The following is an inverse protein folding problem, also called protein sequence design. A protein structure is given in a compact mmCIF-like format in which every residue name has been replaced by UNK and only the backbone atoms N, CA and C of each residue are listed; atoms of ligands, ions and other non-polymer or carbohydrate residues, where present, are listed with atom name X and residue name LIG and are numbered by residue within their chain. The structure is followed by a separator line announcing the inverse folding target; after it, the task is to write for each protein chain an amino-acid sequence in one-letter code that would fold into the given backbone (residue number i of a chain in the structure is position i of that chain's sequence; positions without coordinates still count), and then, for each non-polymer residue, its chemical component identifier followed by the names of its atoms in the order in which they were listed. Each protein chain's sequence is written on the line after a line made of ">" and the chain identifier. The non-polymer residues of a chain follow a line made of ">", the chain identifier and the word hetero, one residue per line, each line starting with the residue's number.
data_IF_796695717898
#
_entry.id   IF_796695717898
#
_cell.length_a   1.000
_cell.length_b   1.000
_cell.length_c   1.000
_cell.angle_alpha   90.00
_cell.angle_beta   90.00
_cell.angle_gamma   90.00
#
_symmetry.space_group_name_H-M   'P 1'
#
loop_
_entity.id
_entity.type
_entity.pdbx_description
1 polymer ?
#
# COMPACT_ATOMS: atom_id res chain seq x y z
N UNK A 1 13.00 -12.94 -12.55
CA UNK A 1 12.77 -12.00 -11.65
C UNK A 1 11.51 -11.32 -11.87
N UNK A 2 10.29 -11.37 -11.07
CA UNK A 2 9.04 -11.02 -11.50
C UNK A 2 8.08 -11.80 -12.76
N UNK A 3 8.78 -11.77 -13.94
CA UNK A 3 8.11 -12.30 -14.91
C UNK A 3 9.16 -13.21 -15.92
N UNK A 4 8.84 -13.81 -16.40
CA UNK A 4 9.88 -14.77 -17.65
C UNK A 4 9.92 -14.26 -18.36
N UNK A 5 11.03 -13.63 -19.28
CA UNK A 5 11.74 -12.73 -19.93
C UNK A 5 11.32 -13.62 -21.48
N UNK A 6 9.59 -13.35 -22.16
CA UNK A 6 9.69 -13.72 -23.59
C UNK A 6 8.98 -12.78 -24.37
N UNK A 7 9.28 -11.24 -24.15
CA UNK A 7 8.77 -10.24 -25.17
C UNK A 7 10.05 -9.07 -24.74
N UNK A 8 10.36 -8.22 -25.53
CA UNK A 8 10.90 -7.15 -25.36
C UNK A 8 10.44 -6.39 -24.38
N UNK A 9 9.00 -5.75 -24.26
CA UNK A 9 8.44 -5.02 -23.32
C UNK A 9 8.19 -5.44 -21.78
N UNK A 10 8.28 -6.63 -21.63
CA UNK A 10 8.50 -7.46 -20.61
C UNK A 10 9.90 -6.87 -19.92
N UNK A 11 11.08 -7.06 -21.09
CA UNK A 11 12.11 -6.53 -20.63
C UNK A 11 12.43 -5.24 -19.93
N UNK A 12 11.42 -4.01 -21.00
CA UNK A 12 11.65 -3.10 -20.45
C UNK A 12 10.97 -2.64 -18.98
N UNK A 13 9.87 -3.54 -18.54
CA UNK A 13 9.50 -3.51 -17.48
C UNK A 13 10.26 -3.58 -16.48
N UNK A 14 10.81 -5.24 -16.71
CA UNK A 14 11.74 -5.40 -15.68
C UNK A 14 12.97 -4.60 -15.47
N UNK A 15 13.84 -4.11 -16.31
CA UNK A 15 14.45 -2.66 -16.03
C UNK A 15 14.10 -1.60 -15.53
N UNK A 16 13.09 -0.87 -15.84
CA UNK A 16 12.08 0.13 -15.33
C UNK A 16 12.23 -0.40 -13.41
N UNK A 17 11.75 -1.70 -13.48
CA UNK A 17 11.79 -1.72 -11.91
C UNK A 17 12.96 -1.98 -11.42
N UNK A 18 14.36 -2.38 -11.72
CA UNK A 18 15.26 -2.64 -11.54
C UNK A 18 15.80 -1.39 -11.50
N UNK A 19 15.62 -0.47 -11.96
CA UNK A 19 16.64 0.96 -11.88
C UNK A 19 15.65 2.12 -10.95
N UNK A 20 14.73 2.05 -10.51
CA UNK A 20 13.41 2.04 -10.06
C UNK A 20 14.09 1.60 -8.29
N UNK A 21 14.48 0.47 -8.08
CA UNK A 21 14.76 -0.40 -7.28
C UNK A 21 16.46 0.32 -6.44
N UNK A 22 17.16 0.35 -7.59
CA UNK A 22 18.55 0.40 -7.69
C UNK A 22 18.88 2.24 -6.90
N UNK A 23 18.12 3.11 -7.74
CA UNK A 23 17.79 3.77 -7.48
C UNK A 23 17.44 4.64 -5.94
N UNK A 24 16.29 4.10 -5.32
CA UNK A 24 15.70 4.14 -4.13
C UNK A 24 16.31 3.65 -3.22
N UNK A 25 17.54 2.52 -3.64
CA UNK A 25 18.69 2.08 -2.59
C UNK A 25 19.44 2.77 -2.57
N UNK A 26 19.95 3.47 -3.56
CA UNK A 26 21.10 4.71 -3.42
C UNK A 26 20.48 5.41 -2.68
N UNK A 27 19.21 6.44 -3.22
CA UNK A 27 18.54 7.67 -1.89
C UNK A 27 18.66 7.06 -0.87
N UNK A 28 18.35 5.67 -0.61
CA UNK A 28 18.09 5.65 1.30
C UNK A 28 19.38 5.30 1.78
N UNK A 29 20.83 4.79 1.55
CA UNK A 29 21.98 4.49 1.42
C UNK A 29 22.32 6.28 2.01
N UNK A 30 22.31 6.85 0.81
CA UNK A 30 22.81 8.17 1.31
C UNK A 30 21.83 9.25 2.55
N UNK A 31 20.43 8.88 2.10
CA UNK A 31 19.39 9.58 3.27
C UNK A 31 19.57 8.75 4.83
N UNK A 32 20.80 7.67 4.92
CA UNK A 32 21.36 7.20 5.92
C UNK A 32 22.42 7.89 6.82
N UNK A 33 22.82 8.57 6.36
CA UNK A 33 23.81 9.71 6.58
C UNK A 33 23.94 11.07 6.28
N UNK A 34 22.94 12.03 5.39
CA UNK A 34 22.60 12.81 4.86
C UNK A 34 21.56 13.84 4.76
N UNK A 35 20.23 12.48 5.66
CA UNK A 35 19.04 12.70 5.49
C UNK A 35 18.87 13.99 5.68
N UNK A 36 19.04 14.52 6.56
CA UNK A 36 18.98 16.40 7.39
C UNK A 36 19.03 17.20 5.85
N UNK A 37 20.30 17.37 5.49
CA UNK A 37 20.96 18.32 4.49
C UNK A 37 20.22 17.99 3.29
N UNK A 38 19.91 17.03 3.23
CA UNK A 38 18.81 16.36 1.81
C UNK A 38 17.87 16.90 1.80
N UNK A 39 16.64 16.54 3.55
CA UNK A 39 15.59 17.72 3.83
C UNK A 39 15.68 19.03 3.17
N UNK A 40 16.52 19.79 3.66
CA UNK A 40 16.63 21.47 3.80
C UNK A 40 16.86 21.66 2.21
N UNK A 41 17.16 21.01 1.13
CA UNK A 41 17.12 21.26 0.01
C UNK A 41 15.86 21.52 -0.36
N UNK A 42 14.95 20.79 0.12
CA UNK A 42 13.10 21.29 -0.03
C UNK A 42 12.48 22.04 0.60
N UNK A 43 13.15 22.47 1.81
CA UNK A 43 12.24 23.34 2.79
C UNK A 43 11.65 24.93 2.26
N UNK A 44 12.72 25.47 1.19
CA UNK A 44 12.30 26.66 0.88
C UNK A 44 11.07 26.31 0.13
N UNK A 45 11.08 25.24 -0.39
CA UNK A 45 9.69 25.19 -1.90
C UNK A 45 8.24 25.58 -1.36
N UNK A 46 7.71 25.33 0.59
CA UNK A 46 6.96 25.57 1.00
C UNK A 46 6.69 27.15 0.88
N UNK A 47 7.21 28.24 0.63
CA UNK A 47 7.05 29.51 0.76
C UNK A 47 6.27 29.54 -0.38
N UNK A 48 6.14 28.98 -1.52
CA UNK A 48 5.43 28.95 -2.65
C UNK A 48 3.74 28.28 -2.52
N UNK A 49 3.15 29.25 -2.42
CA UNK A 49 1.58 29.40 -2.10
C UNK A 49 1.45 28.03 -2.99
N UNK A 50 1.49 27.81 -4.32
CA UNK A 50 1.33 26.98 -5.19
C UNK A 50 1.32 26.10 -5.11
N UNK A 51 2.70 25.73 -4.37
CA UNK A 51 3.65 23.98 -3.95
C UNK A 51 2.74 23.93 -3.03
N UNK A 52 2.46 24.63 -2.04
CA UNK A 52 1.37 24.27 -0.89
C UNK A 52 -0.10 23.46 -1.22
N UNK A 53 -0.69 24.21 -2.19
CA UNK A 53 -1.87 24.10 -2.72
C UNK A 53 -1.74 22.55 -2.87
N UNK A 54 -0.61 22.20 -3.80
CA UNK A 54 -0.26 20.97 -4.78
C UNK A 54 0.26 20.21 -3.43
N UNK A 55 0.83 20.23 -2.54
CA UNK A 55 1.30 19.17 -1.50
C UNK A 55 -0.01 18.98 -0.93
N UNK A 56 -1.04 19.78 -0.60
CA UNK A 56 -1.98 19.62 -0.12
C UNK A 56 -3.14 18.20 -0.76
N UNK A 57 -3.07 18.98 -2.00
CA UNK A 57 -3.90 17.74 -2.84
C UNK A 57 -2.94 16.57 -3.10
N UNK A 58 -1.84 15.93 -2.93
CA UNK A 58 -1.23 15.01 -2.55
C UNK A 58 -1.60 14.27 -1.43
N UNK A 59 -1.35 14.92 -0.40
CA UNK A 59 -1.00 14.29 0.64
C UNK A 59 -2.76 13.83 1.04
N UNK A 60 -3.65 14.13 0.28
CA UNK A 60 -5.53 13.87 0.69
C UNK A 60 -5.11 12.91 -0.56
N UNK A 61 -4.51 12.68 -1.60
CA UNK A 61 -5.06 11.64 -2.37
C UNK A 61 -3.79 10.82 -1.86
N UNK A 62 -3.32 10.82 -0.95
CA UNK A 62 -2.13 9.70 -0.62
C UNK A 62 -3.05 9.23 0.72
N UNK A 63 -3.98 9.73 1.12
CA UNK A 63 -4.58 8.84 1.78
C UNK A 63 -6.03 8.56 1.47
N UNK A 64 -7.05 9.49 0.56
CA UNK A 64 -8.12 8.84 -0.08
C UNK A 64 -8.15 7.82 -1.07
N UNK A 65 -7.43 7.75 -2.12
CA UNK A 65 -6.77 7.17 -3.28
C UNK A 65 -6.66 5.66 -3.11
N UNK A 66 -5.91 4.91 -1.82
CA UNK A 66 -5.98 4.10 -1.41
C UNK A 66 -7.17 2.99 -0.70
N UNK A 67 -8.32 4.05 -0.40
CA UNK A 67 -9.14 3.89 0.52
C UNK A 67 -10.14 3.73 -1.23
N UNK A 68 -10.16 4.45 -2.07
CA UNK A 68 -11.09 3.88 -3.38
C UNK A 68 -10.33 2.65 -3.81
N UNK A 69 -9.25 2.53 -4.31
CA UNK A 69 -8.79 0.50 -4.19
C UNK A 69 -9.09 0.10 -3.44
N UNK A 70 -8.85 -0.09 -2.31
CA UNK A 70 -9.96 -0.82 -1.72
C UNK A 70 -11.33 -1.38 -1.80
N UNK A 71 -11.92 -0.48 -2.20
CA UNK A 71 -13.17 -1.19 -2.27
C UNK A 71 -13.01 -1.31 -3.94
N UNK A 72 -12.46 -0.74 -4.76
CA UNK A 72 -12.36 -1.51 -6.41
C UNK A 72 -12.07 -2.74 -6.14
N UNK A 73 -10.65 -3.58 -5.74
CA UNK A 73 -10.50 -4.66 -5.04
C UNK A 73 -11.13 -5.79 -4.01
N UNK A 74 -12.01 -5.19 -3.46
CA UNK A 74 -13.28 -5.62 -2.65
C UNK A 74 -14.41 -5.84 -3.41
N UNK A 75 -14.52 -4.99 -4.27
CA UNK A 75 -15.69 -5.21 -5.35
C UNK A 75 -15.16 -6.46 -6.32
N UNK A 76 -13.67 -6.40 -6.75
CA UNK A 76 -13.70 -7.34 -7.57
C UNK A 76 -13.71 -9.10 -7.27
N UNK A 77 -13.18 -8.70 -5.86
CA UNK A 77 -13.57 -10.13 -4.75
C UNK A 77 -15.09 -10.91 -4.77
N UNK A 78 -15.80 -9.61 -4.90
CA UNK A 78 -17.35 -9.93 -4.62
C UNK A 78 -18.24 -10.55 -6.23
N UNK A 79 -17.57 -9.86 -6.47
CA UNK A 79 -17.83 -10.40 -7.77
C UNK A 79 -17.67 -11.44 -8.55
N UNK A 80 -16.02 -12.04 -8.41
CA UNK A 80 -15.53 -13.09 -8.60
C UNK A 80 -16.31 -14.53 -7.67
N UNK A 81 -16.47 -13.81 -6.32
CA UNK A 81 -16.97 -15.16 -5.78
C UNK A 81 -18.94 -15.18 -6.04
N UNK A 82 -19.42 -13.99 -6.98
CA UNK A 82 -21.04 -14.06 -7.15
C UNK A 82 -20.83 -15.09 -8.20
N UNK A 83 -19.85 -14.97 -8.91
CA UNK A 83 -19.69 -15.74 -10.26
C UNK A 83 -19.57 -17.15 -10.11
N UNK A 84 -18.56 -17.52 -8.92
CA UNK A 84 -18.53 -18.94 -8.58
C UNK A 84 -19.13 -19.31 -7.57
N UNK A 85 -20.67 -18.38 -7.04
CA UNK A 85 -21.33 -19.15 -6.85
C UNK A 85 -22.84 -18.78 -7.43
N UNK A 86 -22.65 -18.20 -9.07
CA UNK A 86 -24.05 -18.16 -9.49
C UNK A 86 -24.95 -19.29 -9.78
N UNK A 87 -24.50 -20.44 -9.60
CA UNK A 87 -25.76 -21.81 -9.08
C UNK A 87 -26.68 -21.72 -8.04
N UNK A 88 -26.32 -20.82 -6.85
CA UNK A 88 -27.49 -20.26 -5.85
C UNK A 88 -27.83 -18.87 -6.19
N UNK A 89 -29.51 -19.00 -6.44
CA UNK A 89 -29.78 -17.65 -7.05
C UNK A 89 -29.72 -16.64 -5.64
N UNK A 90 -29.55 -17.06 -4.17
CA UNK A 90 -29.77 -16.29 -3.52
C UNK A 90 -28.19 -14.84 -3.81
N UNK A 91 -27.38 -15.81 -4.49
CA UNK A 91 -25.93 -14.42 -4.70
C UNK A 91 -26.34 -13.38 -5.60
N UNK A 92 -27.44 -13.54 -6.58
CA UNK A 92 -28.18 -12.61 -7.22
C UNK A 92 -28.46 -11.34 -5.96
N UNK A 93 -29.11 -11.23 -5.18
CA UNK A 93 -29.54 -10.60 -4.08
C UNK A 93 -28.49 -9.69 -3.31
N UNK A 94 -27.51 -10.74 -2.76
CA UNK A 94 -26.17 -10.61 -2.22
C UNK A 94 -25.59 -9.49 -2.42
N UNK A 95 -25.22 -9.04 -4.19
CA UNK A 95 -24.17 -8.86 -4.30
C UNK A 95 -24.63 -7.46 -4.46
N UNK A 96 -26.08 -7.31 -4.79
CA UNK A 96 -26.52 -6.05 -4.92
C UNK A 96 -27.06 -5.23 -3.39
N UNK A 97 -26.81 -6.20 -2.49
CA UNK A 97 -26.56 -5.48 -0.71
C UNK A 97 -25.07 -5.06 -0.86
N UNK A 98 -24.43 -5.58 -1.05
CA UNK A 98 -22.72 -5.56 -0.89
C UNK A 98 -22.54 -4.02 -1.80
N UNK A 99 -23.14 -3.92 -3.21
CA UNK A 99 -23.51 -2.40 -3.67
C UNK A 99 -23.88 -1.53 -2.94
N UNK A 100 -25.17 -1.27 -2.34
CA UNK A 100 -25.59 -0.99 -1.29
C UNK A 100 -25.01 -0.10 -0.27
N UNK A 101 -24.04 -1.13 0.47
CA UNK A 101 -23.39 -0.72 2.10
C UNK A 101 -22.09 -0.37 1.20
N UNK A 102 -21.41 -0.50 0.18
CA UNK A 102 -20.16 0.08 -0.77
C UNK A 102 -20.48 1.65 -0.78
N UNK A 103 -21.43 1.50 -1.53
CA UNK A 103 -22.24 2.86 -1.67
C UNK A 103 -22.21 3.75 -0.42
N UNK A 104 -22.70 3.40 0.34
CA UNK A 104 -23.09 3.85 1.62
C UNK A 104 -21.75 4.17 2.55
N UNK A 105 -21.07 3.47 2.37
CA UNK A 105 -19.82 3.39 3.08
C UNK A 105 -18.57 4.49 2.82
N UNK A 106 -18.85 4.09 1.71
CA UNK A 106 -17.96 5.35 1.01
C UNK A 106 -18.22 6.77 0.74
N UNK A 107 -19.83 7.48 0.61
CA UNK A 107 -20.19 8.44 0.63
C UNK A 107 -20.16 8.74 2.21
N UNK A 108 -20.21 7.69 3.37
CA UNK A 108 -19.84 8.61 5.14
C UNK A 108 -18.43 8.63 5.61
N UNK A 109 -17.39 7.87 4.14
CA UNK A 109 -16.18 8.37 4.52
C UNK A 109 -15.70 9.69 4.19
N UNK A 110 -16.64 10.01 2.80
CA UNK A 110 -16.21 11.15 2.12
C UNK A 110 -16.63 12.43 3.10
N UNK A 111 -18.09 12.59 3.32
CA UNK A 111 -18.74 12.83 4.12
C UNK A 111 -17.90 13.31 5.74
N UNK A 112 -17.22 12.22 6.14
CA UNK A 112 -16.40 12.27 7.30
C UNK A 112 -15.01 12.85 6.81
N UNK A 113 -14.51 13.02 5.80
CA UNK A 113 -13.38 13.51 5.04
C UNK A 113 -13.70 14.64 5.26
N UNK A 114 -14.94 15.39 5.28
CA UNK A 114 -15.32 17.00 4.55
C UNK A 114 -15.45 17.35 5.97
N UNK A 115 -16.12 17.03 6.60
CA UNK A 115 -16.46 17.18 8.10
C UNK A 115 -14.91 17.28 9.12
N UNK A 116 -14.11 16.65 9.14
CA UNK A 116 -12.80 16.29 9.70
C UNK A 116 -11.70 17.65 9.23
N UNK A 117 -12.47 18.77 8.45
CA UNK A 117 -11.65 19.78 8.17
C UNK A 117 -12.82 20.79 8.59
N UNK A 118 -14.13 20.59 9.57
CA UNK A 118 -14.81 21.93 9.66
C UNK A 118 -14.45 22.99 10.68
N UNK A 119 -14.61 23.65 11.46
CA UNK A 119 -13.96 24.99 12.70
C UNK A 119 -12.62 23.97 12.97
N UNK A 120 -11.90 23.86 12.01
CA UNK A 120 -10.59 23.30 12.81
C UNK A 120 -9.38 24.37 13.31
N UNK A 121 -8.85 24.01 14.59
CA UNK A 121 -8.04 25.13 14.64
C UNK A 121 -7.10 23.87 15.30
N UNK A 122 -5.73 24.01 14.41
CA UNK A 122 -4.34 23.09 14.73
C UNK A 122 -3.08 24.28 15.73
N UNK A 123 -3.71 25.06 16.40
CA UNK A 123 -2.60 26.27 16.75
C UNK A 123 -2.63 27.17 15.97
N UNK A 124 -2.28 27.51 15.29
CA UNK A 124 -2.42 28.72 14.17
C UNK A 124 -3.41 29.73 14.35
N UNK A 125 -4.17 29.33 14.43
CA UNK A 125 -5.88 30.04 14.65
C UNK A 125 -7.26 29.12 13.81
N UNK A 126 -8.36 29.30 14.08
CA UNK A 126 -9.40 29.10 13.87
C UNK A 126 -8.98 29.43 12.16
N UNK A 127 -9.64 27.32 11.34
CA UNK A 127 -9.58 27.33 10.10
C UNK A 127 -8.27 27.62 9.30
N UNK A 128 -6.96 27.91 10.31
CA UNK A 128 -5.65 27.75 9.60
C UNK A 128 -5.16 26.43 9.63
N UNK A 129 -4.42 26.18 8.40
CA UNK A 129 -3.44 24.70 8.74
C UNK A 129 -2.13 25.03 9.42
N UNK A 130 -1.91 24.72 10.28
CA UNK A 130 -0.80 24.62 10.65
C UNK A 130 0.27 23.56 9.64
N UNK A 131 -0.08 22.76 9.13
CA UNK A 131 0.67 22.21 7.73
C UNK A 131 1.21 22.80 6.99
N UNK A 132 -0.11 23.28 6.51
CA UNK A 132 0.36 23.82 5.09
C UNK A 132 -0.26 25.49 5.05
N UNK A 133 0.10 25.80 5.63
CA UNK A 133 0.03 27.32 5.72
C UNK A 133 -1.12 28.14 4.95
N UNK A 134 -2.35 27.61 5.20
CA UNK A 134 -3.43 27.94 4.63
C UNK A 134 -4.76 27.76 5.04
N UNK A 135 -5.97 27.96 4.54
CA UNK A 135 -7.61 28.03 4.91
C UNK A 135 -7.68 26.87 5.01
N UNK A 136 -8.06 25.93 6.24
CA UNK A 136 -9.20 24.80 6.29
C UNK A 136 -10.37 25.22 5.19
N UNK A 137 -10.99 26.31 5.45
CA UNK A 137 -11.62 26.52 3.58
C UNK A 137 -11.16 26.18 1.97
N UNK A 138 -9.76 26.24 1.60
CA UNK A 138 -9.02 25.87 0.92
C UNK A 138 -9.05 24.39 0.91
N UNK A 139 -8.55 23.89 1.87
CA UNK A 139 -8.70 22.07 2.07
C UNK A 139 -9.68 21.44 2.02
N UNK A 140 -10.89 21.61 2.00
CA UNK A 140 -12.08 21.51 1.66
C UNK A 140 -12.86 21.19 0.33
N UNK A 141 -12.05 22.35 0.04
CA UNK A 141 -12.35 22.48 -1.89
C UNK A 141 -11.45 21.43 -2.18
N UNK A 142 -10.73 21.25 -1.63
CA UNK A 142 -9.51 19.97 -2.64
C UNK A 142 -10.02 18.28 -2.08
N UNK A 143 -10.79 18.36 -1.27
CA UNK A 143 -11.39 17.35 -0.45
C UNK A 143 -12.55 16.87 -1.49
N UNK A 144 -13.26 17.74 -1.53
CA UNK A 144 -14.91 18.01 -2.06
C UNK A 144 -14.20 17.40 -3.71
N UNK A 145 -13.51 18.43 -4.50
CA UNK A 145 -12.58 17.61 -5.78
C UNK A 145 -12.58 16.54 -6.05
N UNK A 146 -11.04 16.29 -4.80
CA UNK A 146 -10.55 14.49 -4.84
C UNK A 146 -12.17 13.07 -4.59
N UNK A 147 -12.92 14.08 -3.66
CA UNK A 147 -14.31 13.32 -3.72
C UNK A 147 -14.92 12.90 -4.77
N UNK A 148 -15.29 13.70 -6.00
CA UNK A 148 -16.03 13.47 -7.18
C UNK A 148 -15.03 13.24 -8.11
N UNK A 149 -13.54 13.36 -8.24
CA UNK A 149 -12.99 12.42 -9.02
C UNK A 149 -13.08 10.93 -8.64
N UNK A 150 -13.17 10.81 -7.35
CA UNK A 150 -13.09 9.58 -7.03
C UNK A 150 -14.06 8.68 -6.96
N UNK A 151 -15.49 9.49 -6.86
CA UNK A 151 -16.63 9.07 -7.05
C UNK A 151 -16.93 8.71 -8.37
N UNK A 152 -16.42 9.36 -9.74
CA UNK A 152 -16.71 9.04 -10.93
C UNK A 152 -15.63 7.60 -11.20
N UNK A 153 -14.23 7.62 -10.78
CA UNK A 153 -13.78 6.37 -10.95
C UNK A 153 -14.15 5.39 -10.52
N UNK A 154 -15.04 5.28 -9.25
CA UNK A 154 -15.69 4.55 -8.27
C UNK A 154 -16.85 3.60 -9.04
N UNK A 155 -17.62 4.56 -9.74
CA UNK A 155 -18.86 4.55 -10.62
C UNK A 155 -18.39 3.63 -11.91
N UNK A 156 -17.63 4.29 -12.63
CA UNK A 156 -16.90 3.19 -13.60
C UNK A 156 -16.58 2.09 -13.53
N UNK A 157 -16.00 2.41 -12.21
CA UNK A 157 -15.63 1.03 -12.09
C UNK A 157 -16.47 -0.31 -11.31
N UNK A 158 -17.38 0.21 -10.81
CA UNK A 158 -18.58 -0.55 -10.32
C UNK A 158 -19.41 -1.35 -11.13
N UNK A 159 -19.91 -0.09 -12.52
CA UNK A 159 -20.54 -0.45 -13.51
C UNK A 159 -19.82 -1.30 -14.61
N UNK A 160 -18.04 -1.05 -14.64
CA UNK A 160 -17.89 -2.56 -15.18
C UNK A 160 -17.95 -3.43 -14.92
N UNK A 161 -17.86 -3.76 -13.30
CA UNK A 161 -17.81 -4.87 -12.85
C UNK A 161 -19.11 -5.56 -12.80
N UNK A 162 -20.19 -4.56 -12.72
CA UNK A 162 -21.54 -5.15 -12.61
C UNK A 162 -21.79 -6.16 -14.11
N UNK A 163 -21.58 -5.05 -14.62
CA UNK A 163 -22.13 -5.02 -16.08
C UNK A 163 -21.64 -6.17 -17.09
N UNK A 164 -20.49 -6.27 -17.05
CA UNK A 164 -19.17 -6.43 -18.09
C UNK A 164 -18.28 -7.62 -17.40
N UNK A 165 -17.85 -6.96 -16.22
CA UNK A 165 -16.27 -8.47 -15.52
C UNK A 165 -17.42 -9.97 -15.22
N UNK A 166 -18.33 -9.60 -14.69
CA UNK A 166 -19.25 -10.67 -14.12
C UNK A 166 -19.68 -11.85 -14.91
N UNK A 167 -19.72 -11.06 -16.23
CA UNK A 167 -20.27 -11.67 -17.92
C UNK A 167 -19.43 -12.98 -18.50
N UNK A 168 -17.90 -12.27 -17.90
CA UNK A 168 -16.81 -13.02 -18.63
C UNK A 168 -16.11 -14.29 -18.44
N UNK A 169 -16.18 -15.21 -18.71
CA UNK A 169 -15.89 -16.68 -18.86
C UNK A 169 -14.38 -16.79 -18.16
N UNK A 170 -13.80 -15.83 -18.45
CA UNK A 170 -12.43 -15.88 -17.57
C UNK A 170 -12.13 -15.50 -16.46
N UNK A 171 -13.51 -14.81 -16.17
CA UNK A 171 -12.81 -14.59 -14.24
C UNK A 171 -12.59 -15.65 -13.47
N UNK A 172 -13.26 -16.88 -14.05
CA UNK A 172 -12.67 -18.28 -12.83
C UNK A 172 -11.64 -18.61 -13.43
N UNK A 173 -11.40 -18.55 -14.75
CA UNK A 173 -10.32 -19.36 -15.72
C UNK A 173 -8.96 -18.57 -15.08
N UNK A 174 -8.48 -17.28 -15.12
CA UNK A 174 -7.41 -16.49 -14.82
C UNK A 174 -7.84 -16.05 -13.23
N UNK A 175 -8.37 -16.44 -11.92
CA UNK A 175 -8.50 -17.04 -10.56
C UNK A 175 -8.37 -15.69 -9.95
N UNK A 176 -9.41 -14.50 -10.63
CA UNK A 176 -9.50 -13.32 -10.35
C UNK A 176 -9.61 -12.74 -8.79
N UNK A 177 -10.57 -14.60 -8.06
CA UNK A 177 -10.95 -14.03 -6.39
C UNK A 177 -9.60 -14.12 -5.84
N UNK A 178 -8.54 -14.83 -6.05
CA UNK A 178 -7.42 -15.08 -5.09
C UNK A 178 -6.13 -14.27 -5.56
N UNK A 179 -6.53 -13.85 -6.76
CA UNK A 179 -5.21 -12.48 -6.92
C UNK A 179 -6.20 -11.02 -6.17
N UNK A 180 -7.64 -11.22 -6.41
CA UNK A 180 -7.80 -9.86 -5.56
C UNK A 180 -7.55 -10.13 -3.76
N UNK A 181 -7.59 -11.58 -3.48
CA UNK A 181 -7.12 -11.98 -1.86
C UNK A 181 -5.72 -11.58 -1.97
N UNK A 182 -4.81 -11.65 -2.85
CA UNK A 182 -3.58 -11.43 -2.42
C UNK A 182 -3.22 -10.13 -2.32
N UNK A 183 -4.00 -9.10 -3.70
CA UNK A 183 -4.13 -7.68 -3.85
C UNK A 183 -3.93 -7.10 -2.15
N UNK A 184 -5.66 -7.75 -1.96
CA UNK A 184 -5.98 -7.00 -0.55
C UNK A 184 -5.09 -7.57 1.01
N UNK A 185 -4.82 -8.57 0.61
CA UNK A 185 -3.63 -9.06 1.92
C UNK A 185 -2.39 -8.27 1.84
N UNK A 186 -1.56 -8.56 0.34
CA UNK A 186 -0.08 -7.35 0.33
C UNK A 186 -0.48 -6.05 1.20
N UNK A 187 -1.73 -5.33 0.81
CA UNK A 187 -1.83 -4.06 0.55
C UNK A 187 -2.45 -4.20 2.40
N UNK A 188 -2.87 -4.84 2.90
CA UNK A 188 -3.10 -4.58 4.48
C UNK A 188 -1.96 -4.80 5.39
N UNK A 189 -1.63 -5.82 4.90
CA UNK A 189 -0.24 -6.50 6.08
C UNK A 189 1.11 -5.68 5.86
N UNK A 190 1.37 -4.37 3.96
CA UNK A 190 1.86 -3.62 4.75
C UNK A 190 1.98 -2.51 5.22
N UNK A 191 0.70 -1.96 5.22
CA UNK A 191 0.01 -0.59 5.94
C UNK A 191 0.41 -1.06 7.25
N UNK A 192 -0.11 -2.53 7.78
CA UNK A 192 0.08 -3.00 9.18
C UNK A 192 1.62 -3.04 9.69
N UNK A 193 2.02 -3.38 9.07
CA UNK A 193 4.00 -3.62 9.40
C UNK A 193 3.98 -2.34 9.70
N UNK A 194 3.59 -1.16 8.19
CA UNK A 194 3.91 0.59 8.93
C UNK A 194 3.92 0.95 9.72
N UNK A 195 2.65 0.99 10.44
CA UNK A 195 1.94 1.15 11.48
C UNK A 195 2.83 0.77 12.98
N UNK A 196 3.37 -0.63 12.66
CA UNK A 196 3.62 -1.24 13.86
C UNK A 196 5.25 -0.85 14.18
N UNK A 197 6.11 -0.88 12.71
CA UNK A 197 7.07 0.52 12.84
C UNK A 197 7.04 1.65 13.38
N UNK A 198 6.64 2.58 13.14
CA UNK A 198 5.85 3.61 13.21
C UNK A 198 5.78 3.74 14.69
N UNK A 199 4.94 2.83 15.70
CA UNK A 199 4.83 3.14 16.60
C UNK A 199 6.24 2.44 17.96
N UNK A 200 7.14 1.68 17.39
CA UNK A 200 8.01 1.43 17.48
C UNK A 200 9.28 2.70 17.59
N UNK A 201 9.79 3.28 16.47
CA UNK A 201 10.36 4.17 16.10
C UNK A 201 9.90 5.46 16.23
N UNK A 202 8.75 5.69 16.37
CA UNK A 202 8.20 7.07 17.17
C UNK A 202 9.57 8.36 16.49
N UNK A 203 9.98 8.39 15.36
CA UNK A 203 10.57 9.35 14.92
C UNK A 203 10.11 10.30 14.34
N UNK A 204 10.22 11.81 14.90
CA UNK A 204 10.25 13.00 14.69
C UNK A 204 9.88 13.53 13.10
N UNK A 205 8.72 13.65 13.05
CA UNK A 205 8.69 14.63 11.55
C UNK A 205 9.37 15.71 11.04
N UNK A 206 10.38 15.87 9.85
CA UNK A 206 10.92 17.01 9.52
C UNK A 206 10.83 18.47 10.05
N UNK A 207 8.90 18.30 9.78
CA UNK A 207 7.87 19.83 10.25
C UNK A 207 9.02 20.24 11.38
N UNK A 208 8.26 19.02 13.31
CA UNK A 208 8.92 19.21 14.29
C UNK A 208 10.17 19.66 14.25
N UNK A 209 11.46 19.42 13.49
CA UNK A 209 12.47 18.90 13.59
C UNK A 209 13.11 20.31 13.13
N UNK A 210 12.32 21.44 12.34
CA UNK A 210 12.03 22.65 11.46
C UNK A 210 11.58 23.72 11.79
N UNK A 211 10.76 23.38 12.95
CA UNK A 211 9.61 24.25 13.35
C UNK A 211 10.41 25.51 13.72
N UNK A 212 11.24 25.65 14.83
CA UNK A 212 11.48 26.86 14.81
C UNK A 212 11.79 27.78 13.74
N UNK A 213 12.34 27.59 12.42
CA UNK A 213 12.36 28.17 11.38
C UNK A 213 11.24 28.55 10.84
N UNK A 214 10.18 27.65 10.75
CA UNK A 214 8.56 28.00 10.45
C UNK A 214 8.31 28.66 11.09
N UNK A 215 8.31 28.92 11.88
CA UNK A 215 7.22 29.43 13.04
C UNK A 215 8.19 31.17 12.84
N UNK A 216 9.53 31.39 12.91
CA UNK A 216 10.11 32.64 12.16
C UNK A 216 10.29 32.81 10.65
N UNK A 217 9.65 32.19 9.85
CA UNK A 217 9.38 32.40 8.53
C UNK A 217 7.90 33.34 8.36
N UNK A 218 8.43 34.42 8.12
CA UNK A 218 7.50 35.46 7.57
C UNK A 218 6.95 35.26 6.26
N UNK A 219 7.70 34.35 5.36
CA UNK A 219 6.73 34.25 4.09
C UNK A 219 5.91 32.80 4.27
N UNK A 220 5.80 32.32 5.06
CA UNK A 220 4.86 31.18 6.01
C UNK A 220 4.38 31.54 6.76
N UNK A 221 4.15 32.26 7.45
CA UNK A 221 3.92 32.35 8.62
C UNK A 221 3.18 33.86 8.73
N UNK A 222 2.12 34.36 9.19
CA UNK A 222 1.87 35.68 9.17
C UNK A 222 1.94 35.66 10.76
N UNK A 223 2.09 37.44 11.07
CA UNK A 223 2.53 38.13 12.44
C UNK A 223 1.58 37.31 13.35
N UNK A 224 0.18 37.32 12.52
CA UNK A 224 -0.87 37.03 13.43
C UNK A 224 -0.98 35.38 13.81
N UNK A 225 -0.60 34.59 13.28
CA UNK A 225 -1.04 33.20 13.17
C UNK A 225 0.50 32.71 14.16
N UNK A 226 1.20 33.70 13.92
CA UNK A 226 2.37 33.54 15.25
C UNK A 226 2.28 34.08 16.80
N UNK A 227 1.46 34.92 16.48
CA UNK A 227 1.00 35.92 18.15
C UNK A 227 -0.09 34.75 18.17
N UNK A 228 -1.12 34.33 17.68
CA UNK A 228 -1.77 33.42 18.47
C UNK A 228 -1.42 32.43 18.38
N UNK A 229 -0.73 31.57 17.84
CA UNK A 229 0.22 30.48 18.43
C UNK A 229 1.20 30.51 19.90
N UNK A 230 1.72 31.69 20.05
CA UNK A 230 2.25 31.96 21.28
C UNK A 230 1.38 32.23 22.56
N UNK A 231 0.50 32.43 22.44
CA UNK A 231 -0.61 33.24 23.20
C UNK A 231 -1.35 31.97 23.75
N UNK A 232 -1.99 31.15 22.87
CA UNK A 232 -2.88 30.31 23.05
C UNK A 232 -2.76 28.79 21.76
N UNK A 233 -2.33 29.48 21.22
CA UNK A 233 -2.77 27.92 19.95
C UNK A 233 -1.59 26.68 20.45
N UNK A 234 -0.31 26.95 21.36
CA UNK A 234 0.60 25.49 22.16
C UNK A 234 -0.63 24.99 22.80
N UNK A 235 -1.28 25.50 23.27
CA UNK A 235 -2.44 24.62 24.33
C UNK A 235 -3.09 23.73 23.49
N UNK A 236 -3.50 24.03 22.44
CA UNK A 236 -4.51 23.46 21.61
C UNK A 236 -3.37 22.70 20.63
N UNK A 237 -2.36 22.64 20.15
CA UNK A 237 -1.97 22.02 19.66
C UNK A 237 -0.52 21.79 19.78
N UNK A 238 0.48 21.42 20.25
CA UNK A 238 1.67 21.50 20.17
C UNK A 238 2.63 21.13 19.23
N UNK A 239 3.27 21.87 18.82
CA UNK A 239 3.99 21.44 17.48
C UNK A 239 5.79 21.69 17.48
N UNK A 240 6.24 21.79 18.57
CA UNK A 240 7.68 21.92 19.00
C UNK A 240 7.78 21.32 20.84
N UNK A 241 9.14 21.64 21.30
CA UNK A 241 9.51 21.24 22.23
C UNK A 241 9.44 23.22 23.27
N UNK A 242 9.79 22.75 24.92
CA UNK A 242 9.49 23.59 25.19
C UNK A 242 7.93 23.82 25.91
N UNK A 243 8.36 25.17 26.74
CA UNK A 243 6.51 25.57 27.84
C UNK A 243 5.76 26.10 26.44
N UNK A 244 5.69 26.83 25.41
CA UNK A 244 5.41 27.41 24.29
C UNK A 244 5.22 26.14 23.17
N UNK A 245 6.14 25.43 23.15
CA UNK A 245 6.28 24.47 21.88
C UNK A 245 6.96 25.12 20.76
N UNK A 246 7.90 26.15 21.34
CA UNK A 246 8.13 26.97 19.69
C UNK A 246 9.58 26.90 19.30
N UNK A 247 10.30 25.49 20.45
CA UNK A 247 11.65 24.98 20.22
C UNK A 247 11.43 23.60 18.97
N UNK A 248 12.37 23.71 18.26
CA UNK A 248 13.34 22.25 17.24
C UNK A 248 12.91 21.03 18.69
N UNK A 249 12.56 19.93 17.61
CA UNK A 249 12.42 18.53 18.26
C UNK A 249 13.87 18.07 17.43
N UNK A 250 14.80 17.48 17.92
CA UNK A 250 16.00 17.25 17.44
C UNK A 250 15.97 16.07 16.44
N UNK A 251 16.77 16.34 15.83
CA UNK A 251 16.81 15.51 14.51
C UNK A 251 17.36 13.55 15.04
N UNK A 252 16.46 12.92 14.53
CA UNK A 252 16.34 11.40 14.82
C UNK A 252 16.82 10.86 13.67
N UNK A 253 17.86 9.88 13.62
CA UNK A 253 18.02 8.81 12.51
C UNK A 253 16.81 7.66 12.47
N UNK A 254 17.43 7.53 11.13
CA UNK A 254 15.86 6.35 10.75
C UNK A 254 16.12 4.82 11.74
N UNK A 255 17.16 4.75 11.96
CA UNK A 255 17.25 3.28 12.51
C UNK A 255 17.59 3.63 14.17
N UNK A 256 17.30 4.65 14.80
CA UNK A 256 17.34 4.40 16.16
C UNK A 256 15.67 4.70 16.57
N UNK A 257 15.65 4.04 17.90
CA UNK A 257 14.27 3.83 18.68
C UNK A 257 14.53 5.29 19.42
N UNK A 258 13.25 5.79 19.24
CA UNK A 258 13.48 7.51 20.18
C UNK A 258 12.55 6.98 21.46
N UNK A 259 11.47 6.39 21.12
CA UNK A 259 10.50 6.11 22.77
C UNK A 259 9.92 4.47 22.49
N UNK A 260 10.70 4.23 22.64
CA UNK A 260 10.20 2.32 22.83
C UNK A 260 10.46 2.05 24.75
N UNK A 261 9.79 1.54 25.32
CA UNK A 261 8.72 1.07 24.83
C UNK A 261 7.10 1.83 25.21
N UNK A 262 7.55 2.87 25.58
CA UNK A 262 6.77 4.19 25.94
C UNK A 262 5.88 4.63 25.32
N UNK A 263 5.91 4.86 23.80
CA UNK A 263 4.56 5.27 22.88
C UNK A 263 3.66 3.94 22.54
N UNK A 264 4.48 2.60 22.56
CA UNK A 264 3.29 2.13 22.98
C UNK A 264 2.31 1.95 23.85
N UNK A 265 3.06 2.22 25.44
CA UNK A 265 1.84 2.48 26.20
C UNK A 265 0.72 3.65 26.24
N UNK A 266 0.92 5.27 25.09
CA UNK A 266 0.88 5.93 25.48
C UNK A 266 -0.22 5.30 24.47
N UNK A 267 -0.15 5.19 23.07
CA UNK A 267 -0.98 4.28 22.41
C UNK A 267 -2.42 3.17 22.45
N UNK A 268 -1.82 2.99 23.80
CA UNK A 268 -2.64 1.49 24.25
C UNK A 268 -3.46 2.07 25.13
N UNK A 269 -2.86 3.50 26.15
CA UNK A 269 -3.51 3.77 27.32
C UNK A 269 -4.60 5.29 26.93
N UNK A 270 -4.88 5.79 25.61
CA UNK A 270 -4.79 6.90 25.04
C UNK A 270 -4.33 7.91 25.34
N UNK A 271 -3.19 7.74 26.41
CA UNK A 271 -2.88 9.15 26.71
C UNK A 271 -2.00 9.64 25.04
N UNK A 272 -2.58 10.62 24.65
CA UNK A 272 -2.35 11.97 23.99
C UNK A 272 -1.33 12.70 25.17
N UNK A 273 0.42 11.99 25.25
CA UNK A 273 1.11 12.90 25.83
C UNK A 273 1.09 14.37 25.63
N UNK A 274 1.19 15.17 26.66
CA UNK A 274 1.82 16.51 26.44
C UNK A 274 3.08 16.55 25.03
N UNK A 275 3.32 17.91 24.61
CA UNK A 275 3.91 18.26 23.81
C UNK A 275 5.31 17.22 23.54
N UNK A 276 5.34 16.56 22.13
CA UNK A 276 6.55 15.33 22.31
C UNK A 276 6.29 14.34 22.29
N UNK A 277 4.93 13.68 22.59
CA UNK A 277 4.49 12.00 23.03
C UNK A 277 2.97 11.45 22.46
N UNK A 278 2.91 12.80 21.30
CA UNK A 278 1.70 12.21 20.67
C UNK A 278 1.65 11.22 19.53
N UNK A 279 0.62 10.23 18.75
CA UNK A 279 0.96 9.85 17.62
C UNK A 279 1.08 10.79 16.80
N UNK A 280 1.87 12.51 16.57
CA UNK A 280 2.74 13.38 16.18
C UNK A 280 3.44 12.74 15.96
N UNK A 281 4.38 12.13 16.69
CA UNK A 281 5.96 11.79 16.26
C UNK A 281 6.12 10.40 15.66
N UNK A 282 5.43 10.14 14.57
CA UNK A 282 5.82 8.68 13.80
C UNK A 282 5.60 8.57 12.64
N UNK A 283 6.93 9.41 11.71
CA UNK A 283 6.98 9.36 10.74
C UNK A 283 7.83 8.48 9.96
N UNK A 284 8.23 7.70 10.39
CA UNK A 284 9.26 6.47 9.75
C UNK A 284 8.33 5.09 10.10
N UNK A 285 7.76 4.32 9.10
CA UNK A 285 8.31 4.51 7.63
C UNK A 285 6.75 4.94 7.46
N UNK A 286 6.97 5.55 5.88
CA UNK A 286 5.68 6.57 5.19
C UNK A 286 4.37 5.68 4.95
N UNK A 287 3.12 5.51 6.23
CA UNK A 287 1.98 5.55 5.44
C UNK A 287 1.51 5.54 4.47
N UNK A 288 1.86 6.63 3.65
CA UNK A 288 0.70 7.36 2.49
C UNK A 288 1.37 6.91 1.74
N UNK A 289 2.77 6.27 1.53
CA UNK A 289 4.10 5.74 0.47
C UNK A 289 2.99 4.03 0.62
N UNK A 290 3.21 3.72 1.95
CA UNK A 290 2.55 1.95 1.96
C UNK A 290 1.64 1.80 1.33
N UNK A 291 0.35 2.99 1.37
CA UNK A 291 -0.65 3.03 0.84
C UNK A 291 -1.00 3.00 -0.40
N UNK A 292 -0.09 3.77 -1.28
CA UNK A 292 -0.01 4.24 -2.61
C UNK A 292 0.65 2.67 -3.04
N UNK A 293 1.52 1.64 -2.39
CA UNK A 293 1.50 0.31 -2.87
C UNK A 293 0.85 -0.68 -3.80
N UNK A 294 -0.35 -0.45 -3.26
CA UNK A 294 -1.42 -1.35 -2.88
C UNK A 294 -2.09 -1.54 -4.66
N UNK A 295 -2.17 -0.24 -5.53
CA UNK A 295 -2.14 -0.03 -6.70
C UNK A 295 -1.25 -1.24 -7.95
N UNK A 296 0.22 -0.76 -7.07
CA UNK A 296 1.51 -1.90 -7.23
C UNK A 296 1.39 -3.40 -7.17
N UNK A 297 0.89 -3.90 -5.95
CA UNK A 297 -0.08 -4.98 -5.94
C UNK A 297 -0.82 -5.83 -6.90
N UNK A 298 -2.10 -4.57 -7.19
CA UNK A 298 -2.84 -5.00 -8.16
C UNK A 298 -2.07 -4.66 -9.56
N UNK A 299 -1.03 -4.22 -10.02
CA UNK A 299 -0.82 -4.43 -11.18
C UNK A 299 0.30 -6.21 -11.08
N UNK A 300 1.09 -6.20 -10.10
CA UNK A 300 2.00 -7.16 -10.17
C UNK A 300 0.57 -8.78 -9.95
N UNK A 301 -0.32 -8.53 -9.31
CA UNK A 301 -0.88 -9.56 -8.98
C UNK A 301 -1.98 -9.92 -10.39
N UNK A 302 -2.60 -9.00 -10.84
CA UNK A 302 -3.73 -9.37 -12.25
C UNK A 302 -2.76 -8.83 -13.43
N UNK A 303 -1.56 -9.05 -13.56
CA UNK A 303 -0.80 -9.52 -14.76
C UNK A 303 -0.94 -11.02 -15.00
N UNK A 304 -1.45 -10.82 -16.31
CA UNK A 304 -1.65 -12.24 -17.09
C UNK A 304 -0.49 -12.38 -17.87
N UNK A 305 0.55 -13.44 -17.38
CA UNK A 305 1.34 -14.07 -17.96
C UNK A 305 1.19 -15.07 -19.12
N UNK A 306 -0.63 -15.52 -19.40
CA UNK A 306 -0.70 -16.14 -20.71
C UNK A 306 -1.30 -15.32 -21.60
N UNK A 307 -1.93 -14.09 -21.88
CA UNK A 307 -2.29 -13.21 -22.60
C UNK A 307 -1.35 -11.85 -22.96
N UNK A 308 0.05 -11.82 -22.46
CA UNK A 308 0.56 -10.71 -22.31
C UNK A 308 0.79 -9.71 -23.48
N UNK A 309 0.67 -10.63 -25.04
CA UNK A 309 0.90 -9.91 -25.93
C UNK A 309 -0.18 -9.08 -26.42
N UNK A 310 -1.39 -9.16 -25.52
CA UNK A 310 -2.48 -8.43 -26.11
C UNK A 310 -2.45 -7.01 -25.38
N UNK A 311 -2.21 -7.05 -24.10
CA UNK A 311 -2.07 -6.06 -23.35
C UNK A 311 -1.21 -5.27 -22.86
N UNK A 312 -0.26 -5.97 -23.28
CA UNK A 312 1.09 -5.05 -22.84
C UNK A 312 1.62 -3.63 -22.57
N UNK A 313 0.77 -3.10 -23.90
CA UNK A 313 1.01 -1.50 -23.89
C UNK A 313 0.08 -0.91 -22.79
N UNK A 314 -0.85 -1.07 -22.85
CA UNK A 314 -1.82 -0.47 -21.64
C UNK A 314 -0.97 -0.55 -20.19
N UNK A 315 -1.10 -2.07 -19.96
CA UNK A 315 0.11 -2.53 -19.09
C UNK A 315 0.99 -1.64 -18.59
N UNK A 316 2.02 -1.18 -19.30
CA UNK A 316 3.42 -0.38 -19.32
C UNK A 316 2.51 0.99 -19.04
N UNK A 317 1.53 2.01 -19.92
CA UNK A 317 0.96 2.87 -19.73
C UNK A 317 0.73 3.28 -18.34
N UNK A 318 -0.26 1.98 -17.45
CA UNK A 318 -0.81 2.20 -16.25
C UNK A 318 0.47 2.35 -15.58
N UNK A 319 1.45 0.84 -16.00
CA UNK A 319 2.60 1.47 -14.76
C UNK A 319 3.60 2.47 -14.67
N UNK A 320 3.41 2.92 -15.49
CA UNK A 320 4.33 4.47 -16.01
C UNK A 320 3.80 5.48 -15.50
N UNK A 321 2.08 5.50 -15.56
CA UNK A 321 1.77 6.67 -15.00
C UNK A 321 1.32 6.57 -13.07
N UNK A 322 1.39 5.38 -12.73
CA UNK A 322 1.20 4.71 -11.21
C UNK A 322 2.97 5.12 -11.09
N UNK A 323 3.59 4.66 -11.66
CA UNK A 323 4.85 5.42 -10.99
C UNK A 323 5.07 7.26 -11.13
N UNK A 324 4.80 7.27 -11.87
CA UNK A 324 4.58 8.95 -12.07
C UNK A 324 3.86 9.76 -11.08
N UNK A 325 2.65 8.79 -10.21
CA UNK A 325 1.84 9.16 -9.34
C UNK A 325 2.50 9.52 -7.74
N UNK A 326 3.19 7.78 -7.69
CA UNK A 326 3.91 7.80 -6.68
C UNK A 326 5.35 8.30 -6.62
N UNK A 327 5.67 9.05 -7.37
CA UNK A 327 6.64 10.43 -7.47
C UNK A 327 6.13 11.44 -7.02
N UNK A 328 5.35 12.12 -7.83
CA UNK A 328 4.24 13.14 -6.83
C UNK A 328 4.46 12.99 -5.36
N UNK A 329 3.60 12.02 -4.89
CA UNK A 329 3.28 11.46 -3.60
C UNK A 329 4.48 11.35 -2.71
N UNK A 330 5.42 11.23 -3.56
CA UNK A 330 6.95 11.05 -2.57
C UNK A 330 7.40 12.39 -2.74
N UNK A 331 7.35 13.58 -3.42
CA UNK A 331 8.19 14.36 -3.75
C UNK A 331 7.53 15.72 -2.49
N UNK A 332 6.23 15.62 -2.68
CA UNK A 332 5.26 16.46 -1.93
C UNK A 332 5.11 16.30 -0.40
N UNK A 333 5.55 14.94 -0.04
CA UNK A 333 5.91 14.71 1.52
C UNK A 333 7.15 14.96 1.92
N UNK A 334 8.46 15.21 1.17
CA UNK A 334 9.59 16.18 1.11
C UNK A 334 9.09 16.86 1.45
N UNK A 335 8.56 18.12 0.64
CA UNK A 335 8.10 19.40 0.21
C UNK A 335 7.54 20.06 1.47
N UNK A 336 6.37 19.01 1.93
CA UNK A 336 5.48 19.72 3.15
C UNK A 336 6.19 18.63 3.94
N UNK A 337 7.48 18.62 4.66
CA UNK A 337 7.97 18.00 5.83
C UNK A 337 7.19 17.23 6.38
N UNK A 338 6.57 16.16 5.88
CA UNK A 338 5.34 15.35 6.33
C UNK A 338 6.52 13.94 6.28
N UNK A 339 7.58 13.92 5.80
CA UNK A 339 8.91 12.45 5.87
C UNK A 339 9.79 12.91 5.47
N UNK A 340 10.85 12.06 6.30
CA UNK A 340 12.66 12.25 5.87
C UNK A 340 12.26 10.99 4.30
N UNK A 341 13.17 11.76 3.79
CA UNK A 341 13.83 11.07 2.48
C UNK A 341 13.87 9.51 2.77
N UNK A 342 14.67 8.54 3.96
CA UNK A 342 14.90 7.69 4.37
C UNK A 342 13.27 6.90 4.27
N UNK A 343 12.59 7.95 5.11
CA UNK A 343 10.97 6.92 5.35
C UNK A 343 10.38 6.82 4.19
N UNK A 344 10.69 7.45 3.16
CA UNK A 344 9.97 6.78 1.98
C UNK A 344 10.50 5.95 1.28
N UNK A 345 11.99 6.24 1.30
CA UNK A 345 12.62 5.06 0.44
C UNK A 345 12.41 3.75 1.29
N UNK A 346 12.48 3.53 2.44
CA UNK A 346 12.61 2.44 3.01
C UNK A 346 11.51 1.69 2.83
N UNK A 347 10.31 2.63 2.62
CA UNK A 347 8.95 2.04 2.16
C UNK A 347 8.76 1.70 0.83
N UNK A 348 9.65 2.13 -0.24
CA UNK A 348 9.97 1.76 -1.45
C UNK A 348 10.14 0.67 -1.92
N UNK A 349 11.21 0.22 -0.85
CA UNK A 349 12.02 -1.01 -1.15
C UNK A 349 10.83 -2.11 -0.32
N UNK A 350 10.89 -1.63 0.28
CA UNK A 350 9.76 -3.05 1.26
C UNK A 350 8.53 -2.90 0.42
N UNK A 351 8.09 -1.87 0.06
CA UNK A 351 6.60 -2.50 -1.48
C UNK A 351 7.16 -3.14 -2.42
N UNK A 352 8.45 -2.90 -2.74
CA UNK A 352 9.08 -3.68 -3.94
C UNK A 352 8.53 -5.27 -3.65
N UNK A 353 9.35 -5.63 -2.97
CA UNK A 353 10.09 -6.89 -2.34
C UNK A 353 8.49 -7.49 -1.76
N UNK A 354 7.54 -6.69 -1.21
CA UNK A 354 6.38 -7.60 -0.60
C UNK A 354 5.93 -8.25 -1.20
N UNK A 355 5.01 -7.74 -2.07
CA UNK A 355 4.45 -9.32 -3.22
C UNK A 355 5.03 -9.90 -3.08
N UNK A 356 6.04 -10.79 -3.49
CA UNK A 356 6.75 -11.82 -3.27
C UNK A 356 6.94 -12.53 -2.45
N UNK A 357 6.87 -11.77 -0.78
CA UNK A 357 6.72 -12.80 -0.15
C UNK A 357 5.32 -12.88 0.68
N UNK A 358 4.31 -12.24 0.27
CA UNK A 358 2.60 -12.47 0.68
C UNK A 358 2.77 -13.51 -0.65
N UNK A 359 2.91 -13.73 -1.65
CA UNK A 359 2.35 -14.64 -2.84
C UNK A 359 3.17 -16.07 -2.64
N UNK A 360 4.22 -15.77 -1.48
CA UNK A 360 5.07 -16.87 -1.27
C UNK A 360 4.00 -17.52 0.34
N UNK A 361 3.79 -16.89 0.95
CA UNK A 361 2.89 -17.20 2.22
C UNK A 361 1.25 -17.67 1.64
N UNK A 362 0.70 -16.66 0.46
CA UNK A 362 -0.85 -16.86 0.65
C UNK A 362 -0.77 -18.19 -0.29
N UNK A 363 -0.34 -18.59 -1.16
CA UNK A 363 0.15 -19.68 -2.01
C UNK A 363 0.60 -20.68 -1.12
N UNK A 364 0.88 -21.22 -0.16
CA UNK A 364 1.27 -21.97 0.82
C UNK A 364 0.18 -21.88 1.74
N UNK A 365 -0.89 -20.98 2.59
CA UNK A 365 -1.90 -21.50 2.77
C UNK A 365 -2.75 -21.33 1.94
N UNK A 366 -3.48 -20.99 1.37
CA UNK A 366 -4.71 -21.27 -0.34
C UNK A 366 -4.73 -22.62 -0.32
N UNK A 367 -3.63 -23.06 -0.82
CA UNK A 367 -3.33 -24.34 -1.47
C UNK A 367 -3.26 -25.64 -0.18
N UNK A 368 -2.86 -25.39 1.00
CA UNK A 368 -3.13 -25.99 2.34
C UNK A 368 -4.66 -26.20 2.59
N UNK A 369 -5.34 -25.60 2.22
CA UNK A 369 -6.87 -24.96 2.38
C UNK A 369 -7.53 -25.61 1.60
N UNK A 370 -7.33 -25.46 0.77
CA UNK A 370 -8.28 -26.36 -0.91
C UNK A 370 -7.96 -27.58 -0.68
N UNK A 371 -6.74 -27.86 -0.49
CA UNK A 371 -6.39 -29.47 -0.40
C UNK A 371 -6.77 -30.13 0.78
N UNK A 372 -7.22 -29.25 1.97
CA UNK A 372 -7.95 -30.23 2.64
C UNK A 372 -9.75 -30.34 2.34
N UNK A 373 -10.37 -29.57 2.15
CA UNK A 373 -11.73 -28.93 1.57
C UNK A 373 -12.18 -30.01 0.25
N UNK A 374 -10.94 -30.44 -0.37
CA UNK A 374 -11.06 -31.35 -1.32
C UNK A 374 -10.82 -32.86 -1.13
N UNK A 375 -10.00 -33.10 0.05
CA UNK A 375 -10.32 -34.58 0.44
C UNK A 375 -11.50 -34.88 1.70
N UNK A 376 -12.03 -33.62 2.12
CA UNK A 376 -13.22 -33.91 3.05
C UNK A 376 -14.48 -34.29 1.80
N UNK A 377 -14.68 -33.53 0.58
CA UNK A 377 -15.40 -33.74 -0.11
C UNK A 377 -15.29 -34.65 -1.28
N UNK A 378 -14.23 -35.50 -0.34
CA UNK A 378 -13.85 -36.51 -1.79
C UNK A 378 -13.20 -36.43 -2.96
N UNK A 379 -12.85 -34.88 -3.40
CA UNK A 379 -12.96 -34.61 -4.90
C UNK A 379 -11.04 -34.94 -4.79
N UNK A 380 -10.33 -35.24 -6.11
CA UNK A 380 -9.21 -35.73 -5.85
C UNK A 380 -8.15 -34.48 -6.34
N UNK A 381 -7.13 -34.76 -5.22
CA UNK A 381 -5.97 -33.62 -5.54
C UNK A 381 -4.83 -34.12 -7.08
N UNK A 382 -4.46 -34.10 -7.75
CA UNK A 382 -3.60 -34.38 -8.61
C UNK A 382 -2.88 -33.47 -9.10
N UNK A 383 -1.62 -33.75 -8.86
CA UNK A 383 0.09 -33.19 -9.06
C UNK A 383 0.87 -34.05 -10.06
N UNK A 384 1.67 -33.48 -10.82
CA UNK A 384 3.16 -33.17 -11.42
C UNK A 384 4.04 -33.08 -10.76
N UNK A 385 5.01 -33.96 -10.75
CA UNK A 385 6.38 -33.81 -10.37
C UNK A 385 7.14 -33.94 -11.66
N UNK A 386 7.94 -32.45 -12.29
CA UNK A 386 8.95 -32.81 -12.66
C UNK A 386 10.65 -32.80 -12.42
N UNK A 387 10.99 -34.17 -12.79
CA UNK A 387 12.21 -34.31 -12.30
C UNK A 387 13.42 -34.19 -13.00
N UNK A 388 14.10 -33.33 -13.03
CA UNK A 388 15.44 -32.60 -13.82
C UNK A 388 16.83 -33.07 -12.88
N UNK A 389 17.91 -33.52 -13.76
CA UNK A 389 19.25 -33.89 -12.86
C UNK A 389 19.61 -33.53 -11.25
N UNK A 390 19.55 -32.61 -10.89
CA UNK A 390 19.87 -31.66 -9.59
C UNK A 390 18.48 -30.75 -9.11
N UNK A 391 17.67 -31.43 -9.71
CA UNK A 391 16.38 -30.45 -8.77
C UNK A 391 14.81 -30.86 -9.21
N UNK A 392 13.64 -31.40 -8.60
CA UNK A 392 12.63 -31.44 -9.04
C UNK A 392 11.21 -30.45 -8.26
N UNK A 393 10.60 -30.18 -9.47
CA UNK A 393 9.25 -29.13 -9.29
C UNK A 393 8.28 -30.08 -8.85
N UNK A 394 6.99 -29.43 -8.23
CA UNK A 394 5.92 -29.78 -7.96
C UNK A 394 5.10 -28.38 -8.70
N UNK A 395 4.48 -28.98 -10.04
CA UNK A 395 2.97 -28.58 -10.09
C UNK A 395 2.11 -29.10 -9.66
N UNK A 396 0.82 -28.19 -9.60
CA UNK A 396 -0.34 -29.08 -8.77
C UNK A 396 -1.93 -28.47 -9.65
N UNK A 397 -2.03 -29.77 -10.44
CA UNK A 397 -3.15 -29.59 -11.28
C UNK A 397 -4.84 -29.54 -10.49
N UNK A 398 -5.28 -28.51 -10.37
CA UNK A 398 -6.49 -28.68 -9.86
C UNK A 398 -7.81 -28.85 -10.76
N UNK A 399 -8.29 -29.99 -10.18
CA UNK A 399 -9.32 -30.27 -11.45
C UNK A 399 -10.45 -29.30 -11.59
N UNK A 400 -11.34 -29.54 -12.63
CA UNK A 400 -12.01 -28.21 -13.14
C UNK A 400 -10.99 -27.50 -13.80
N UNK A 401 -9.91 -27.23 -14.92
CA UNK A 401 -9.05 -26.20 -15.42
C UNK A 401 -9.13 -24.87 -14.84
N UNK A 402 -8.80 -24.57 -13.23
CA UNK A 402 -9.51 -23.36 -13.16
C UNK A 402 -8.46 -22.52 -12.29
N UNK A 403 -7.32 -23.50 -11.65
CA UNK A 403 -6.22 -22.80 -11.47
C UNK A 403 -4.79 -23.61 -11.21
N UNK A 404 -4.15 -22.71 -12.27
CA UNK A 404 -2.29 -23.56 -12.16
C UNK A 404 -1.78 -22.72 -10.46
N UNK A 405 -1.69 -23.69 -9.56
CA UNK A 405 -0.81 -22.87 -8.63
C UNK A 405 0.65 -23.81 -8.53
N UNK A 406 1.41 -23.24 -9.26
CA UNK A 406 2.89 -23.59 -9.37
C UNK A 406 3.68 -23.53 -8.30
N UNK A 407 4.03 -24.52 -7.47
CA UNK A 407 5.23 -24.33 -6.24
C UNK A 407 6.27 -25.32 -6.63
N UNK A 408 7.29 -24.86 -7.26
CA UNK A 408 8.78 -25.50 -7.39
C UNK A 408 9.47 -25.34 -5.83
N UNK A 409 10.06 -26.39 -5.99
CA UNK A 409 10.52 -27.03 -4.62
C UNK A 409 12.30 -27.20 -5.16
N UNK A 410 13.23 -26.07 -4.43
CA UNK A 410 14.54 -26.40 -4.74
C UNK A 410 15.37 -27.36 -3.78
N UNK A 411 15.67 -28.45 -4.38
CA UNK A 411 16.61 -29.35 -3.68
C UNK A 411 17.45 -29.99 -4.54
N UNK A 412 19.19 -29.65 -3.85
CA UNK A 412 20.05 -29.34 -3.87
C UNK A 412 20.30 -30.99 -3.57
N UNK A 413 20.41 -32.17 -4.44
CA UNK A 413 21.19 -33.57 -4.24
C UNK A 413 20.03 -34.52 -3.70
N UNK A 414 19.86 -35.46 -4.31
CA UNK A 414 19.19 -36.37 -4.30
C UNK A 414 17.38 -36.61 -4.32
N UNK A 415 16.81 -37.24 -4.92
CA UNK A 415 15.67 -37.20 -4.87
C UNK A 415 14.90 -37.56 -3.51
N UNK A 416 14.78 -36.91 -2.19
CA UNK A 416 14.58 -37.52 -1.39
C UNK A 416 12.98 -37.79 -1.03
N UNK A 417 12.34 -39.49 -0.95
CA UNK A 417 10.97 -40.06 -0.74
C UNK A 417 10.44 -39.66 0.30
N UNK A 418 10.92 -39.81 1.16
CA UNK A 418 10.41 -39.30 2.94
C UNK A 418 10.14 -37.69 2.79
N UNK A 419 10.15 -36.86 2.02
CA UNK A 419 10.04 -35.57 2.02
C UNK A 419 9.01 -35.22 0.70
N UNK A 420 9.00 -36.32 0.04
CA UNK A 420 7.84 -36.67 -1.18
C UNK A 420 6.35 -37.11 -0.34
N UNK A 421 6.89 -38.13 0.22
CA UNK A 421 5.76 -38.55 0.96
C UNK A 421 4.97 -37.61 1.69
N UNK A 422 6.07 -36.57 2.88
CA UNK A 422 5.31 -35.84 3.89
C UNK A 422 4.58 -34.73 2.66
N UNK A 423 4.99 -34.54 1.42
CA UNK A 423 4.38 -33.92 0.35
C UNK A 423 3.06 -34.13 0.11
N UNK A 424 3.15 -35.51 -0.17
CA UNK A 424 1.69 -36.23 -0.32
C UNK A 424 0.80 -36.25 0.63
N UNK A 425 1.34 -36.36 1.84
CA UNK A 425 0.60 -36.56 3.12
C UNK A 425 -0.18 -34.94 3.81
N UNK A 426 0.76 -33.95 3.49
CA UNK A 426 0.34 -32.60 4.05
C UNK A 426 -0.89 -32.09 2.47
N UNK A 427 -1.03 -32.70 1.55
CA UNK A 427 -1.83 -31.55 0.84
C UNK A 427 -2.67 -33.23 0.02
N UNK A 428 -2.94 -34.22 1.22
CA UNK A 428 -3.88 -34.87 0.46
C UNK A 428 -3.88 -35.73 -1.15
N UNK A 429 -2.48 -35.55 -1.49
CA UNK A 429 -2.58 -36.26 -3.02
C UNK A 429 -2.66 -37.72 -3.29
N UNK A 430 -3.52 -37.36 -4.42
CA UNK A 430 -3.93 -39.07 -4.44
C UNK A 430 -3.13 -39.25 -5.74
N UNK A 431 -3.02 -38.82 -6.74
CA UNK A 431 -2.71 -39.24 -8.37
C UNK A 431 -1.73 -37.81 -8.06
N UNK A 432 -0.12 -38.48 -8.52
CA UNK A 432 1.12 -38.13 -8.63
C UNK A 432 1.41 -38.31 -10.24
N UNK A 433 1.29 -37.63 -11.13
CA UNK A 433 1.95 -37.89 -12.19
C UNK A 433 3.68 -37.69 -12.11
N UNK A 434 4.78 -38.16 -12.93
CA UNK A 434 6.30 -37.70 -13.12
C UNK A 434 6.62 -37.91 -13.89
N UNK A 435 7.03 -36.57 -14.38
CA UNK A 435 7.86 -36.34 -16.06
C UNK A 435 9.34 -35.76 -15.36
N UNK A 436 10.00 -36.68 -15.69
CA UNK A 436 11.41 -36.90 -15.94
C UNK A 436 11.92 -36.15 -17.14
N UNK A 437 13.11 -34.78 -16.64
CA UNK A 437 12.94 -34.03 -17.60
C UNK A 437 14.86 -34.47 -17.96
N UNK A 438 15.00 -35.17 -19.24
CA UNK A 438 16.31 -35.28 -19.41
C UNK A 438 17.39 -34.35 -20.18
N UNK A 439 17.02 -33.24 -20.17
CA UNK A 439 17.09 -32.01 -21.54
C UNK A 439 18.76 -31.60 -20.00
N UNK A 440 19.30 -31.51 -20.83
CA UNK A 440 20.64 -30.74 -20.32
C UNK A 440 20.24 -29.22 -20.22
#
# INVERSE_FOLDING_TARGET
>A
MFFKVENKQMKIFNYALIVWFSWSLFQFILSTFWDLEVNELFKPLMEYRWIRIFCWIFENSGTTQPVLFYYIIVSIFAESLAVWCRTNKKWYWWIWVYYACAIILFVAFQVKNYLAYTNLDDGFGPDISAWFFESYSTGRKIIVTLALIDSIILSISLYYLRFKFSHRKDVIENAYLLRAFKTFLSALSLNISVWVLKLTFLRPYYYQTDFNDILNNENLVSPEWKDYYLSKGHEIMNWGLGELGDQSVPFVPWYSIYDFPDGWVNFLTGKRGDAGWGLLYADFPSGHMAATYSVFFAMVFFYDKNNHKKYTKRYIFMFSFWMFYLNLVFYTQLISKTHWLSDLEFTIIVGIFWPIFINRLINKIAFRTISKFNNKKNIENKAIAIINKNTYYFIFYHYNNRYIIKKSFYFKNNFNTKKLENFKKRYYIKKLEIIKTEKN
#
